data_IF_976222211277
#
_entry.id   IF_976222211277
#
_cell.length_a   1.000
_cell.length_b   1.000
_cell.length_c   1.000
_cell.angle_alpha   90.00
_cell.angle_beta   90.00
_cell.angle_gamma   90.00
#
_symmetry.space_group_name_H-M   'P 1'
#
loop_
_entity.id
_entity.type
_entity.pdbx_description
1 polymer ?
#
# COMPACT_ATOMS: atom_id res chain seq x y z
N UNK A 1 -5.38 15.46 -25.83
CA UNK A 1 -6.62 13.90 -25.77
C UNK A 1 -6.47 13.68 -24.25
N UNK A 2 -4.93 13.25 -24.14
CA UNK A 2 -4.98 12.69 -22.17
C UNK A 2 -6.29 13.45 -21.49
N UNK A 3 -6.31 15.07 -21.37
CA UNK A 3 -6.18 16.22 -20.45
C UNK A 3 -7.67 15.92 -20.72
N UNK A 4 -8.63 15.60 -22.09
CA UNK A 4 -9.71 15.63 -21.91
C UNK A 4 -9.87 14.27 -21.71
N UNK A 5 -10.04 12.60 -21.63
CA UNK A 5 -10.09 11.75 -20.88
C UNK A 5 -10.40 12.15 -19.34
N UNK A 6 -8.99 12.66 -18.57
CA UNK A 6 -9.28 13.29 -17.17
C UNK A 6 -10.52 13.93 -17.02
N UNK A 7 -10.40 15.08 -17.81
CA UNK A 7 -11.62 16.18 -17.30
C UNK A 7 -13.45 15.47 -16.88
N UNK A 8 -13.51 14.50 -18.21
CA UNK A 8 -14.22 13.33 -18.64
C UNK A 8 -14.30 12.81 -17.03
N UNK A 9 -13.85 11.79 -17.06
CA UNK A 9 -13.35 11.18 -16.01
C UNK A 9 -13.96 11.53 -14.63
N UNK A 10 -13.31 12.52 -14.39
CA UNK A 10 -13.90 13.51 -12.92
C UNK A 10 -15.02 13.80 -12.59
N UNK A 11 -16.21 14.02 -13.78
CA UNK A 11 -17.18 14.09 -13.13
C UNK A 11 -18.27 13.22 -12.88
N UNK A 12 -18.04 11.91 -12.85
CA UNK A 12 -18.36 10.84 -12.62
C UNK A 12 -17.66 10.56 -11.07
N UNK A 13 -18.64 10.01 -9.93
CA UNK A 13 -18.21 9.67 -8.69
C UNK A 13 -17.03 8.64 -9.03
N UNK A 14 -16.59 9.10 -7.78
CA UNK A 14 -15.04 8.59 -7.56
C UNK A 14 -14.76 7.02 -7.59
N UNK A 15 -15.39 6.22 -7.04
CA UNK A 15 -15.49 4.99 -7.54
C UNK A 15 -15.87 4.72 -8.42
N UNK A 16 -16.95 5.18 -9.25
CA UNK A 16 -16.92 4.78 -10.67
C UNK A 16 -15.87 4.83 -11.31
N UNK A 17 -15.47 6.10 -11.16
CA UNK A 17 -14.37 6.82 -11.76
C UNK A 17 -13.23 6.20 -12.03
N UNK A 18 -12.58 5.44 -11.05
CA UNK A 18 -11.78 4.59 -10.73
C UNK A 18 -11.90 3.16 -11.40
N UNK A 19 -13.10 2.45 -10.88
CA UNK A 19 -13.61 1.83 -12.00
C UNK A 19 -13.09 1.87 -13.40
N UNK A 20 -13.48 2.63 -14.13
CA UNK A 20 -13.89 2.88 -15.37
C UNK A 20 -12.21 2.96 -16.17
N UNK A 21 -11.65 3.70 -15.28
CA UNK A 21 -9.87 4.34 -15.34
C UNK A 21 -9.30 2.42 -15.08
N UNK A 22 -10.02 1.75 -14.11
CA UNK A 22 -8.83 0.51 -14.22
C UNK A 22 -9.64 -0.65 -15.62
N UNK A 23 -10.69 -0.62 -16.50
CA UNK A 23 -11.28 -0.56 -17.93
C UNK A 23 -10.23 -0.52 -18.75
N UNK A 24 -10.07 1.07 -18.63
CA UNK A 24 -9.32 1.31 -20.05
C UNK A 24 -7.75 1.17 -19.40
N UNK A 25 -7.15 0.67 -18.26
CA UNK A 25 -6.46 0.47 -18.02
C UNK A 25 -5.92 -0.84 -18.85
N UNK A 26 -6.94 -2.12 -18.55
CA UNK A 26 -6.81 -3.48 -19.13
C UNK A 26 -6.94 -3.52 -20.41
N UNK A 27 -7.07 -2.01 -21.06
CA UNK A 27 -7.81 -2.08 -22.78
C UNK A 27 -6.08 -1.35 -23.36
N UNK A 28 -5.16 -1.02 -22.78
CA UNK A 28 -4.37 -0.11 -23.06
C UNK A 28 -3.17 -0.80 -23.23
N UNK A 29 -2.76 -1.50 -24.50
CA UNK A 29 -1.93 -2.48 -25.32
C UNK A 29 -0.86 -1.54 -25.46
N UNK A 30 -0.33 -0.36 -25.54
CA UNK A 30 0.83 0.38 -25.93
C UNK A 30 1.55 -0.12 -24.63
N UNK A 31 2.86 -0.38 -25.15
CA UNK A 31 4.39 -0.86 -24.54
C UNK A 31 5.00 0.51 -25.02
N UNK A 32 4.82 1.68 -24.50
CA UNK A 32 5.43 2.60 -24.49
C UNK A 32 7.36 2.19 -23.75
N UNK A 33 8.25 1.89 -24.18
CA UNK A 33 9.60 1.80 -23.85
C UNK A 33 9.67 2.81 -22.86
N UNK A 34 9.75 3.19 -21.32
CA UNK A 34 10.43 3.97 -20.71
C UNK A 34 11.79 3.05 -20.73
N UNK A 35 11.90 4.47 -20.72
CA UNK A 35 13.73 4.35 -20.60
C UNK A 35 13.79 5.02 -19.68
N UNK A 36 14.25 4.30 -18.24
CA UNK A 36 14.55 4.78 -16.89
C UNK A 36 16.36 5.23 -17.12
N UNK A 37 16.77 6.48 -16.54
CA UNK A 37 17.54 6.80 -15.64
C UNK A 37 18.52 6.04 -15.26
N UNK A 38 19.85 5.45 -15.47
CA UNK A 38 20.72 5.08 -14.40
C UNK A 38 20.86 4.86 -13.05
N UNK A 39 20.95 6.98 -12.86
CA UNK A 39 21.00 7.62 -11.48
C UNK A 39 20.21 7.23 -10.50
N UNK A 40 18.70 6.73 -11.51
CA UNK A 40 17.41 6.58 -10.45
C UNK A 40 17.61 4.16 -10.16
N UNK A 41 18.27 3.90 -10.50
CA UNK A 41 18.43 2.63 -9.94
C UNK A 41 18.86 2.51 -8.87
N UNK A 42 18.29 1.23 -8.13
CA UNK A 42 17.81 1.07 -6.73
C UNK A 42 18.41 -0.49 -6.63
N UNK A 43 19.53 -0.86 -5.75
CA UNK A 43 18.98 -2.55 -5.48
C UNK A 43 18.95 -2.45 -3.97
N UNK A 44 17.76 -2.87 -3.65
CA UNK A 44 17.59 -3.42 -2.38
C UNK A 44 16.55 -4.49 -2.06
N UNK A 45 16.79 -5.51 -0.84
CA UNK A 45 16.22 -7.10 -0.79
C UNK A 45 16.76 -7.81 -1.95
N UNK A 46 18.17 -7.69 -2.96
CA UNK A 46 18.00 -8.39 -3.80
C UNK A 46 17.26 -8.21 -4.69
N UNK A 47 16.56 -7.40 -4.55
CA UNK A 47 16.24 -6.75 -6.01
C UNK A 47 16.04 -5.33 -6.75
N UNK A 48 15.89 -5.61 -8.25
CA UNK A 48 16.24 -4.34 -8.70
C UNK A 48 15.13 -3.36 -9.28
N UNK A 49 15.37 -2.10 -8.61
CA UNK A 49 14.42 -1.19 -8.95
C UNK A 49 15.01 -0.04 -10.70
N UNK A 50 14.20 -0.20 -11.01
CA UNK A 50 14.52 0.36 -12.37
C UNK A 50 14.46 2.34 -12.01
N UNK A 51 13.48 2.61 -11.22
CA UNK A 51 13.36 4.13 -10.62
C UNK A 51 12.45 4.12 -8.73
N UNK A 52 12.54 5.07 -8.44
CA UNK A 52 12.00 4.98 -7.06
C UNK A 52 10.74 4.81 -6.72
N UNK A 53 9.62 4.86 -8.08
CA UNK A 53 8.95 5.29 -7.95
C UNK A 53 7.45 3.75 -8.27
N UNK A 54 6.81 3.71 -7.43
CA UNK A 54 6.04 2.54 -7.12
C UNK A 54 4.64 3.43 -7.12
N UNK A 55 3.66 2.08 -7.84
CA UNK A 55 1.94 2.21 -7.41
C UNK A 55 1.74 1.70 -6.02
N UNK A 56 0.94 2.55 -4.98
CA UNK A 56 0.43 2.30 -3.81
C UNK A 56 -0.24 1.18 -3.84
N UNK A 57 -0.64 0.15 -2.94
CA UNK A 57 -1.56 -0.31 -2.36
C UNK A 57 -2.73 0.59 -2.49
N UNK A 58 -4.42 0.16 -2.86
CA UNK A 58 -5.39 0.64 -2.74
C UNK A 58 -5.91 0.96 -4.19
N UNK A 59 -5.03 1.08 -5.26
CA UNK A 59 -5.29 1.01 -6.72
C UNK A 59 -5.69 0.31 -7.24
N UNK A 60 -4.78 -0.65 -7.58
CA UNK A 60 -5.09 -2.16 -7.89
C UNK A 60 -5.24 -3.47 -6.56
N UNK A 61 -6.98 -3.32 -6.22
CA UNK A 61 -6.96 -3.90 -5.31
C UNK A 61 -7.21 -5.83 -5.54
N UNK A 62 -6.98 -6.11 -6.89
CA UNK A 62 -7.01 -7.38 -7.16
C UNK A 62 -6.01 -7.55 -8.12
N UNK A 63 -4.80 -7.22 -8.04
CA UNK A 63 -3.93 -7.46 -9.09
C UNK A 63 -5.12 -7.78 -10.76
N UNK A 64 -5.12 -6.57 -11.24
CA UNK A 64 -5.90 -6.42 -11.98
C UNK A 64 -5.36 -5.80 -13.48
N UNK A 65 -4.25 -4.57 -13.15
CA UNK A 65 -3.40 -4.01 -13.98
C UNK A 65 -2.50 -3.84 -13.81
N UNK A 66 -1.71 -4.83 -13.14
CA UNK A 66 -0.43 -4.71 -12.80
C UNK A 66 0.74 -4.18 -14.18
N UNK A 67 0.61 -5.37 -15.37
CA UNK A 67 1.85 -5.07 -16.37
C UNK A 67 1.39 -3.43 -16.98
N UNK A 68 -0.19 -2.71 -17.11
CA UNK A 68 -0.49 -1.30 -17.49
C UNK A 68 0.38 -0.61 -16.66
N UNK A 69 0.26 -0.84 -15.59
CA UNK A 69 0.99 0.06 -14.89
C UNK A 69 2.32 0.41 -14.89
N UNK A 70 3.45 -0.98 -14.92
CA UNK A 70 4.59 -0.98 -15.28
C UNK A 70 4.92 -0.46 -16.68
N UNK A 71 3.74 -0.38 -17.67
CA UNK A 71 4.09 0.35 -18.76
C UNK A 71 3.69 1.92 -18.63
N UNK A 72 3.15 2.59 -17.62
CA UNK A 72 2.52 3.76 -17.18
C UNK A 72 4.51 4.16 -16.38
N UNK A 73 5.14 3.09 -16.22
CA UNK A 73 6.67 3.67 -15.71
C UNK A 73 6.96 3.30 -14.10
N UNK A 74 5.85 2.96 -13.62
CA UNK A 74 6.17 2.35 -12.00
C UNK A 74 6.78 1.34 -12.32
N UNK A 75 8.02 1.30 -11.28
CA UNK A 75 9.13 0.32 -11.35
C UNK A 75 8.61 -0.88 -10.05
N UNK A 76 7.83 -0.60 -9.35
CA UNK A 76 7.14 -1.59 -8.50
C UNK A 76 5.64 -1.11 -7.86
N UNK A 77 4.89 -2.55 -7.96
CA UNK A 77 3.36 -1.72 -8.15
C UNK A 77 3.04 -2.72 -6.68
N UNK A 78 2.30 -2.31 -5.61
CA UNK A 78 1.68 -3.40 -4.48
C UNK A 78 0.24 -3.27 -4.72
N UNK A 79 -0.27 -4.25 -4.76
CA UNK A 79 -1.55 -4.65 -4.89
C UNK A 79 -2.17 -4.82 -3.69
N UNK A 80 -3.88 -4.85 -3.37
CA UNK A 80 -4.79 -4.85 -2.20
C UNK A 80 -4.78 -3.47 -1.49
N UNK A 81 -5.50 -3.72 -0.42
CA UNK A 81 -5.44 -4.62 0.63
C UNK A 81 -6.22 -6.08 0.25
N UNK A 82 -5.84 -7.06 0.12
CA UNK A 82 -6.16 -8.51 0.08
C UNK A 82 -6.33 -8.73 1.73
N UNK A 83 -7.60 -9.45 1.51
CA UNK A 83 -7.89 -10.21 2.92
C UNK A 83 -8.47 -11.94 2.28
N UNK A 84 -8.79 -12.88 3.83
CA UNK A 84 -8.78 -13.96 2.97
C UNK A 84 -9.91 -14.15 2.43
N UNK A 85 -11.45 -13.54 2.41
CA UNK A 85 -12.02 -13.41 2.43
C UNK A 85 -12.71 -12.71 1.39
N UNK A 86 -13.02 -12.70 0.12
CA UNK A 86 -13.78 -11.47 -0.32
C UNK A 86 -14.68 -10.26 0.39
N UNK A 87 -14.62 -9.16 0.81
CA UNK A 87 -15.54 -8.72 1.28
C UNK A 87 -15.75 -6.89 0.40
N UNK A 88 -17.39 -6.32 0.72
CA UNK A 88 -17.58 -5.31 -0.15
C UNK A 88 -16.45 -4.05 0.96
N UNK A 89 -16.54 -3.92 1.77
CA UNK A 89 -16.41 -2.80 2.97
C UNK A 89 -17.19 -1.94 3.00
N UNK A 90 -16.97 -0.98 3.81
CA UNK A 90 -18.28 -0.20 3.93
C UNK A 90 -19.00 0.41 3.28
N UNK A 91 -20.12 1.03 3.65
CA UNK A 91 -21.52 1.62 2.92
C UNK A 91 -20.71 3.18 1.97
N UNK A 92 -21.57 3.04 0.63
CA UNK A 92 -21.51 4.51 -0.27
C UNK A 92 -22.24 5.16 0.16
N UNK A 93 -22.05 6.24 -0.21
CA UNK A 93 -20.71 6.89 -0.36
C UNK A 93 -19.62 6.90 0.37
N UNK A 94 -18.21 6.42 -0.34
CA UNK A 94 -17.04 6.17 0.78
C UNK A 94 -15.90 6.63 0.38
N UNK A 95 -15.78 7.41 -1.42
CA UNK A 95 -14.89 7.96 -1.37
C UNK A 95 -15.05 9.26 -1.92
N UNK A 96 -13.97 10.21 -1.05
CA UNK A 96 -14.91 11.78 -1.47
C UNK A 96 -13.38 12.58 -2.28
N UNK A 97 -14.00 13.38 -3.15
CA UNK A 97 -12.54 14.41 -3.54
C UNK A 97 -12.61 15.73 -3.09
N UNK A 98 -11.43 16.14 -2.38
CA UNK A 98 -11.05 17.43 -1.96
C UNK A 98 -10.19 17.64 -3.61
N UNK A 99 -11.11 18.42 -4.24
CA UNK A 99 -10.54 19.13 -5.30
C UNK A 99 -9.46 20.53 -5.46
N UNK A 100 -9.74 20.89 -4.49
CA UNK A 100 -9.08 22.84 -3.94
C UNK A 100 -8.37 22.37 -3.08
N UNK A 101 -8.23 21.42 -3.08
CA UNK A 101 -7.15 20.48 -1.71
C UNK A 101 -6.00 19.73 -2.60
N UNK A 102 -6.44 19.16 -4.12
CA UNK A 102 -5.65 17.87 -4.15
C UNK A 102 -5.41 16.99 -3.51
N UNK A 103 -6.71 16.58 -2.69
CA UNK A 103 -7.15 15.74 -1.53
C UNK A 103 -8.12 14.43 -1.80
N UNK A 104 -8.40 13.23 -1.15
CA UNK A 104 -8.71 12.35 -1.32
C UNK A 104 -9.36 12.08 0.29
N UNK A 105 -10.61 12.25 0.58
CA UNK A 105 -10.87 11.12 1.80
C UNK A 105 -11.72 9.89 1.45
N UNK A 106 -11.59 8.84 1.74
CA UNK A 106 -11.64 7.56 1.65
C UNK A 106 -12.18 7.16 2.89
N UNK A 107 -13.32 6.22 2.69
CA UNK A 107 -13.77 5.03 3.89
C UNK A 107 -14.11 3.62 3.48
N UNK A 108 -13.24 3.24 2.91
CA UNK A 108 -13.60 1.95 2.07
C UNK A 108 -13.44 0.86 2.69
N UNK A 109 -12.91 0.23 3.94
CA UNK A 109 -12.95 -1.18 4.50
C UNK A 109 -12.65 -2.14 4.16
N UNK A 110 -11.41 -2.39 3.18
CA UNK A 110 -10.71 -2.96 2.61
C UNK A 110 -11.71 -4.00 1.56
N UNK A 111 -12.42 -3.40 0.50
CA UNK A 111 -13.11 -3.62 -0.53
C UNK A 111 -12.37 -4.52 -1.64
N UNK A 112 -12.98 -5.67 -1.21
CA UNK A 112 -11.16 -6.54 -2.49
C UNK A 112 -12.43 -8.21 -2.38
N UNK A 113 -11.87 -9.03 -3.99
CA UNK A 113 -12.24 -10.01 -4.18
C UNK A 113 -12.09 -11.19 -3.63
N UNK A 114 -10.80 -11.15 -2.27
CA UNK A 114 -10.25 -12.21 -1.88
C UNK A 114 -9.19 -13.11 -1.99
N UNK A 115 -8.36 -13.50 -0.91
CA UNK A 115 -7.18 -14.30 -1.57
C UNK A 115 -7.16 -15.06 -2.42
N UNK A 116 -8.14 -16.14 -2.76
CA UNK A 116 -8.36 -17.00 -4.23
C UNK A 116 -8.10 -16.35 -5.34
N UNK A 117 -9.11 -15.30 -5.61
CA UNK A 117 -9.14 -14.30 -6.79
C UNK A 117 -7.55 -13.55 -6.95
N UNK A 118 -7.25 -12.92 -6.13
CA UNK A 118 -5.86 -12.66 -6.48
C UNK A 118 -4.85 -13.30 -6.34
N UNK A 119 -4.90 -14.19 -5.59
CA UNK A 119 -4.21 -15.74 -6.14
C UNK A 119 -3.86 -16.33 -7.73
N UNK A 120 -5.47 -16.35 -8.32
CA UNK A 120 -5.25 -16.61 -10.05
C UNK A 120 -5.23 -15.43 -10.83
N UNK A 121 -5.06 -14.39 -10.36
CA UNK A 121 -4.76 -13.51 -11.23
C UNK A 121 -3.01 -13.55 -11.29
N UNK A 122 -2.17 -13.44 -10.09
CA UNK A 122 -0.91 -13.17 -10.12
C UNK A 122 -0.38 -14.30 -10.60
N UNK A 123 -0.74 -16.04 -10.60
CA UNK A 123 -0.20 -17.40 -11.20
C UNK A 123 -0.51 -16.92 -12.66
N UNK A 124 -1.44 -16.28 -13.37
CA UNK A 124 -1.51 -16.13 -14.59
C UNK A 124 -0.63 -15.11 -15.46
N UNK A 125 0.12 -14.33 -14.19
CA UNK A 125 1.10 -13.01 -14.78
C UNK A 125 2.22 -13.95 -14.86
N UNK A 126 2.73 -14.82 -14.47
CA UNK A 126 3.82 -15.56 -14.66
C UNK A 126 4.90 -14.79 -14.12
N UNK A 127 5.13 -14.16 -13.17
CA UNK A 127 6.24 -13.10 -12.97
C UNK A 127 7.61 -13.78 -12.76
N UNK A 128 8.22 -13.37 -14.23
CA UNK A 128 9.44 -14.45 -14.36
C UNK A 128 10.61 -13.40 -13.46
N UNK A 129 10.99 -13.45 -12.39
CA UNK A 129 12.55 -12.45 -12.23
C UNK A 129 12.92 -11.58 -13.16
N UNK A 130 12.63 -12.10 -14.25
CA UNK A 130 13.03 -10.74 -15.62
C UNK A 130 11.69 -10.24 -15.97
N UNK A 131 10.79 -10.21 -15.41
CA UNK A 131 9.71 -9.20 -15.83
C UNK A 131 10.12 -7.82 -15.18
N UNK A 132 9.32 -7.15 -15.78
CA UNK A 132 9.16 -5.04 -15.90
C UNK A 132 9.36 -4.65 -14.92
N UNK A 133 8.86 -5.08 -13.68
CA UNK A 133 8.61 -4.49 -12.43
C UNK A 133 8.89 -5.68 -11.56
N UNK A 134 8.63 -4.96 -10.07
CA UNK A 134 8.42 -6.06 -8.88
C UNK A 134 6.99 -5.55 -8.38
N UNK A 135 6.47 -6.88 -7.43
CA UNK A 135 4.85 -6.91 -7.30
C UNK A 135 5.07 -7.07 -6.11
N UNK A 136 4.36 -5.75 -5.08
CA UNK A 136 4.17 -6.20 -3.81
C UNK A 136 2.94 -6.86 -3.11
N UNK A 137 2.75 -7.25 -2.35
CA UNK A 137 0.80 -7.91 -2.14
C UNK A 137 0.81 -6.96 -0.81
N UNK A 138 -0.09 -6.18 -0.50
CA UNK A 138 -0.37 -5.56 0.64
C UNK A 138 -1.95 -6.25 1.51
N UNK A 139 -1.61 -7.25 2.53
CA UNK A 139 -2.64 -8.19 2.87
C UNK A 139 -2.96 -7.59 4.60
N UNK A 140 -4.47 -7.71 5.22
CA UNK A 140 -4.75 -7.43 5.87
C UNK A 140 -5.79 -8.60 6.49
N UNK A 141 -6.80 -7.91 7.67
CA UNK A 141 -7.61 -8.93 8.29
C UNK A 141 -8.93 -8.72 7.53
N UNK A 142 -9.73 -9.38 7.43
CA UNK A 142 -11.13 -9.73 7.16
C UNK A 142 -11.62 -8.85 8.20
N UNK A 143 -13.21 -7.74 8.08
CA UNK A 143 -13.70 -6.74 9.26
C UNK A 143 -14.24 -7.63 10.08
N UNK A 144 -14.44 -9.01 10.13
CA UNK A 144 -15.36 -9.79 11.06
C UNK A 144 -14.61 -10.76 11.95
N UNK A 145 -13.19 -10.54 11.13
CA UNK A 145 -12.66 -11.73 12.03
C UNK A 145 -12.18 -11.89 13.57
N UNK A 146 -11.84 -12.39 14.49
CA UNK A 146 -11.52 -12.38 16.14
C UNK A 146 -10.25 -12.54 15.84
N UNK A 147 -9.87 -13.55 15.46
CA UNK A 147 -8.22 -13.73 15.55
C UNK A 147 -7.81 -13.06 14.37
N UNK A 148 -6.72 -12.16 14.17
CA UNK A 148 -6.19 -11.39 12.97
C UNK A 148 -5.13 -12.50 12.91
N UNK A 149 -4.27 -13.14 13.18
CA UNK A 149 -3.31 -13.50 13.20
C UNK A 149 -3.45 -14.67 11.99
N UNK A 150 -4.62 -15.36 12.15
CA UNK A 150 -4.64 -16.63 10.96
C UNK A 150 -5.21 -15.80 9.53
N UNK A 151 -5.68 -14.83 9.67
CA UNK A 151 -6.53 -13.90 8.59
C UNK A 151 -4.92 -13.70 7.86
N UNK A 152 -3.55 -12.95 8.31
CA UNK A 152 -2.34 -12.72 8.11
C UNK A 152 -1.64 -13.65 7.41
N UNK A 153 -1.18 -14.91 8.17
CA UNK A 153 -0.61 -15.92 8.13
C UNK A 153 -1.45 -16.31 6.72
N UNK A 154 -2.75 -16.49 6.60
CA UNK A 154 -3.15 -17.07 5.73
C UNK A 154 -3.57 -16.53 4.11
N UNK A 155 -2.98 -15.26 4.24
CA UNK A 155 -2.92 -14.49 3.16
C UNK A 155 -1.40 -14.65 2.71
N UNK A 156 -0.34 -14.83 3.82
CA UNK A 156 1.19 -15.14 3.45
C UNK A 156 1.50 -16.33 3.07
N UNK A 157 0.85 -17.18 3.21
CA UNK A 157 1.08 -18.22 2.62
C UNK A 157 0.86 -18.30 1.26
N UNK A 158 -0.28 -18.08 0.79
CA UNK A 158 -1.25 -18.23 -0.46
C UNK A 158 -0.68 -17.55 -1.35
N UNK A 159 -0.14 -15.90 -0.54
CA UNK A 159 0.26 -14.83 -1.53
C UNK A 159 1.75 -14.98 -1.80
N UNK A 160 2.61 -14.95 -0.64
CA UNK A 160 3.52 -14.59 -0.33
C UNK A 160 4.88 -14.74 -1.55
N UNK A 161 4.21 -16.91 -1.76
CA UNK A 161 5.07 -17.03 -2.82
C UNK A 161 5.31 -16.59 -4.16
N UNK A 162 4.25 -15.77 -4.55
CA UNK A 162 3.63 -15.20 -5.82
C UNK A 162 3.80 -13.99 -6.19
N UNK A 163 4.48 -12.83 -4.60
CA UNK A 163 5.17 -11.27 -4.74
C UNK A 163 6.52 -11.50 -4.30
N UNK A 164 6.90 -10.51 -4.90
CA UNK A 164 8.43 -9.92 -4.72
C UNK A 164 8.65 -9.75 -2.92
N UNK A 165 7.50 -8.94 -2.26
CA UNK A 165 7.24 -8.65 -1.28
C UNK A 165 5.95 -9.08 -0.82
N UNK A 166 5.89 -8.67 0.76
CA UNK A 166 4.61 -8.61 1.56
C UNK A 166 4.29 -7.54 2.35
N UNK A 167 3.52 -7.11 1.89
CA UNK A 167 2.90 -5.75 2.98
C UNK A 167 2.04 -5.80 3.85
N UNK A 168 2.38 -6.05 4.93
CA UNK A 168 1.26 -6.78 6.43
C UNK A 168 0.51 -4.78 7.23
N UNK A 169 -0.53 -4.96 6.30
CA UNK A 169 -1.53 -3.79 6.33
C UNK A 169 -1.72 -3.56 7.77
N UNK A 170 -1.30 -3.01 9.24
CA UNK A 170 -2.29 -2.74 10.57
C UNK A 170 -2.50 -1.65 11.12
N UNK A 171 -2.69 -0.39 9.78
CA UNK A 171 -2.75 1.19 9.82
C UNK A 171 -3.91 1.83 9.27
N UNK A 172 -4.91 0.87 8.35
CA UNK A 172 -6.53 1.55 7.71
C UNK A 172 -7.39 1.97 9.03
N UNK A 173 -7.54 3.64 9.00
CA UNK A 173 -8.20 3.96 9.75
C UNK A 173 -10.04 3.59 9.38
N UNK A 174 -9.89 2.60 8.80
CA UNK A 174 -11.30 2.30 8.28
C UNK A 174 -11.65 0.90 8.25
N UNK A 175 -11.09 -0.22 9.22
CA UNK A 175 -11.37 -0.67 9.57
C UNK A 175 -11.37 -0.80 11.06
N UNK A 176 -12.34 -1.23 11.99
CA UNK A 176 -12.25 -1.39 13.83
C UNK A 176 -10.95 -1.95 14.19
N UNK A 177 -10.74 -1.90 15.42
CA UNK A 177 -10.32 -2.29 15.70
C UNK A 177 -8.00 -2.92 14.79
N UNK A 178 -8.54 -2.41 13.87
CA UNK A 178 -6.79 -2.44 13.17
C UNK A 178 -5.57 -1.43 13.47
N UNK A 179 -6.04 -0.30 14.05
CA UNK A 179 -5.03 0.18 14.34
C UNK A 179 -4.20 -0.17 15.75
N UNK A 180 -5.34 -0.53 16.54
CA UNK A 180 -4.60 -1.55 17.61
C UNK A 180 -3.56 -2.17 17.82
N UNK A 181 -3.13 -2.56 16.75
CA UNK A 181 -2.66 -3.71 16.15
C UNK A 181 -1.12 -3.17 16.09
N UNK A 182 -1.08 -1.53 16.38
CA UNK A 182 0.64 -0.94 16.58
C UNK A 182 0.73 -1.03 17.89
N UNK A 183 0.10 -1.66 18.73
CA UNK A 183 0.47 -1.44 20.03
C UNK A 183 1.36 -2.52 20.34
N UNK A 184 2.35 -2.59 21.57
CA UNK A 184 3.91 -3.35 21.59
C UNK A 184 3.08 -4.58 21.22
N UNK A 185 2.49 -4.96 22.23
CA UNK A 185 2.41 -6.25 22.59
C UNK A 185 1.63 -7.00 21.37
N UNK A 186 1.07 -6.53 20.54
CA UNK A 186 -0.20 -7.27 19.70
C UNK A 186 0.66 -7.45 18.11
N UNK A 187 1.98 -6.21 17.85
CA UNK A 187 2.69 -6.25 16.80
C UNK A 187 3.32 -7.26 16.53
N UNK A 188 4.15 -7.59 17.90
CA UNK A 188 5.13 -8.59 18.26
C UNK A 188 4.77 -9.95 18.70
N UNK A 189 3.54 -10.12 18.72
CA UNK A 189 2.65 -11.46 18.64
C UNK A 189 2.57 -11.62 16.54
N UNK A 190 1.98 -10.84 16.33
CA UNK A 190 1.78 -10.92 15.20
C UNK A 190 2.87 -11.31 14.10
N UNK A 191 4.05 -10.38 14.64
CA UNK A 191 5.66 -10.96 13.92
C UNK A 191 6.24 -11.96 14.43
N UNK A 192 5.92 -12.40 15.49
CA UNK A 192 6.31 -13.48 15.72
C UNK A 192 5.77 -14.84 14.83
N UNK A 193 4.25 -14.99 15.11
CA UNK A 193 3.55 -15.90 14.27
C UNK A 193 3.77 -15.73 12.74
N UNK A 194 3.88 -14.35 12.52
CA UNK A 194 4.80 -14.83 10.68
C UNK A 194 5.68 -15.29 10.55
N UNK A 195 7.10 -14.72 11.07
CA UNK A 195 8.36 -15.57 11.63
C UNK A 195 7.86 -17.02 11.28
N UNK A 196 6.95 -17.45 12.23
CA UNK A 196 6.81 -18.96 12.41
C UNK A 196 6.48 -19.47 11.32
N UNK A 197 5.70 -18.68 10.54
CA UNK A 197 4.91 -18.95 9.15
C UNK A 197 5.58 -19.07 8.12
N UNK A 198 6.84 -18.25 7.73
CA UNK A 198 7.63 -17.80 7.21
C UNK A 198 9.01 -19.14 7.27
N UNK A 199 8.89 -19.37 8.47
CA UNK A 199 10.15 -20.89 8.71
C UNK A 199 9.52 -22.02 8.50
N UNK A 200 8.74 -22.37 8.59
CA UNK A 200 7.36 -23.16 8.22
C UNK A 200 7.27 -23.78 6.78
N UNK A 201 7.30 -22.61 5.86
CA UNK A 201 7.42 -22.80 4.41
C UNK A 201 8.74 -22.20 3.67
N UNK A 202 9.38 -23.30 3.29
CA UNK A 202 10.78 -22.95 2.26
C UNK A 202 10.90 -21.71 0.89
N UNK A 203 9.12 -21.75 0.46
CA UNK A 203 8.78 -20.82 -0.41
C UNK A 203 8.45 -19.05 0.44
N UNK A 204 8.70 -19.20 1.20
CA UNK A 204 8.84 -17.69 1.70
C UNK A 204 10.11 -17.48 2.26
N UNK A 205 10.72 -18.15 2.21
CA UNK A 205 12.20 -17.65 3.30
C UNK A 205 12.35 -16.52 2.57
N UNK A 206 12.78 -16.31 1.37
CA UNK A 206 13.14 -15.32 0.51
C UNK A 206 12.47 -13.88 0.38
N UNK A 207 11.22 -14.24 0.87
CA UNK A 207 9.92 -12.87 0.64
C UNK A 207 10.16 -11.86 1.99
N UNK A 208 10.59 -10.80 1.62
CA UNK A 208 11.02 -9.71 2.53
C UNK A 208 8.92 -9.51 2.87
N UNK A 209 8.97 -9.11 4.02
CA UNK A 209 7.33 -8.50 5.05
C UNK A 209 7.77 -7.32 5.41
N UNK A 210 7.31 -6.40 4.97
CA UNK A 210 6.93 -5.23 4.85
C UNK A 210 5.39 -4.62 6.30
N UNK A 211 6.15 -3.78 7.37
CA UNK A 211 4.96 -3.35 8.11
C UNK A 211 4.12 -1.98 7.85
N UNK A 212 3.32 -1.55 7.22
CA UNK A 212 2.28 -0.16 6.98
C UNK A 212 1.59 0.12 8.02
N UNK A 213 2.31 1.46 8.60
CA UNK A 213 2.00 1.57 9.90
C UNK A 213 1.25 3.78 9.52
N UNK A 214 0.28 3.65 10.24
CA UNK A 214 -0.23 5.21 10.37
C UNK A 214 0.59 6.30 10.44
N UNK A 215 0.15 7.12 10.18
CA UNK A 215 0.52 8.36 9.98
C UNK A 215 0.01 9.66 11.53
N UNK A 216 -0.76 8.58 12.13
CA UNK A 216 -1.67 9.39 13.65
C UNK A 216 -1.20 8.46 14.54
N UNK A 217 0.52 8.07 14.61
CA UNK A 217 1.07 7.77 15.44
C UNK A 217 1.63 8.85 16.61
N UNK A 218 1.51 8.57 17.74
CA UNK A 218 2.58 9.83 18.63
C UNK A 218 3.66 9.21 18.96
N UNK A 219 4.99 10.02 19.49
CA UNK A 219 6.44 9.94 19.43
C UNK A 219 6.80 8.54 19.86
N UNK A 220 5.93 8.55 21.36
CA UNK A 220 6.09 7.33 22.33
C UNK A 220 6.00 5.72 21.03
N UNK A 221 5.02 5.54 20.20
CA UNK A 221 4.56 4.87 19.46
C UNK A 221 5.54 4.97 18.61
N UNK A 222 6.47 5.88 17.69
CA UNK A 222 6.75 5.62 16.99
C UNK A 222 8.38 5.41 17.58
N UNK A 223 8.93 5.50 18.65
CA UNK A 223 9.94 4.94 19.18
C UNK A 223 9.77 3.47 19.47
N UNK A 224 8.25 3.02 19.96
CA UNK A 224 8.46 1.66 20.29
C UNK A 224 8.17 0.80 18.75
N UNK A 225 7.90 1.25 17.57
CA UNK A 225 7.59 0.61 16.39
C UNK A 225 9.36 0.31 15.83
N UNK A 226 10.27 1.09 15.98
CA UNK A 226 11.46 1.41 15.83
C UNK A 226 11.98 0.98 16.25
N UNK A 227 12.15 0.45 17.73
CA UNK A 227 12.61 -0.89 18.45
C UNK A 227 12.43 -2.29 17.76
N UNK A 228 11.09 -2.30 18.53
CA UNK A 228 10.39 -3.47 17.83
C UNK A 228 10.95 -4.17 16.36
N UNK A 229 11.12 -2.92 15.56
CA UNK A 229 11.52 -3.49 14.05
C UNK A 229 12.84 -3.79 14.30
N UNK A 230 13.85 -3.22 14.69
CA UNK A 230 15.15 -3.12 15.19
C UNK A 230 15.20 -4.57 15.84
N UNK A 231 14.85 -5.44 16.66
CA UNK A 231 14.46 -6.00 17.83
C UNK A 231 14.47 -7.29 17.25
N UNK A 232 13.63 -6.89 16.24
CA UNK A 232 12.89 -8.31 15.43
C UNK A 232 13.51 -8.30 14.29
N UNK A 233 14.44 -7.48 13.53
CA UNK A 233 15.30 -7.54 11.92
C UNK A 233 13.89 -7.76 11.12
N UNK A 234 13.05 -6.62 11.37
CA UNK A 234 11.58 -6.32 10.31
C UNK A 234 12.59 -6.36 9.12
N UNK A 235 12.17 -7.06 7.87
CA UNK A 235 12.60 -6.57 6.66
C UNK A 235 12.46 -4.93 5.67
N UNK A 236 11.42 -4.26 6.28
CA UNK A 236 11.34 -3.04 6.24
C UNK A 236 9.62 -2.28 6.60
N UNK A 237 9.57 -1.26 6.70
CA UNK A 237 8.33 -0.12 6.89
C UNK A 237 7.59 0.26 5.51
N UNK A 238 6.66 0.53 5.83
CA UNK A 238 6.09 1.50 4.65
C UNK A 238 4.82 2.69 5.71
N UNK A 239 5.46 3.57 4.97
CA UNK A 239 5.49 4.74 5.75
C UNK A 239 4.46 6.05 4.32
N UNK A 240 3.24 6.22 4.86
CA UNK A 240 2.22 6.07 5.74
C UNK A 240 0.99 5.11 5.27
N UNK A 241 0.26 4.80 6.15
CA UNK A 241 -1.53 4.96 5.66
C UNK A 241 -2.36 6.45 5.30
N UNK A 242 -3.14 6.39 5.21
CA UNK A 242 -3.56 7.64 5.73
C UNK A 242 -4.41 8.00 6.28
N UNK A 243 -4.15 9.45 6.70
CA UNK A 243 -4.50 10.21 8.04
C UNK A 243 -6.08 10.52 8.40
N UNK A 244 -6.31 10.78 9.54
CA UNK A 244 -7.96 10.81 9.97
C UNK A 244 -7.67 12.78 10.27
N UNK A 245 -6.48 12.98 10.59
CA UNK A 245 -6.35 14.46 10.62
C UNK A 245 -6.87 15.00 9.95
N UNK A 246 -7.66 16.41 10.06
CA UNK A 246 -8.00 17.30 8.63
C UNK A 246 -7.33 19.13 9.42
N UNK A 247 -6.53 19.08 8.44
CA UNK A 247 -5.42 20.42 8.55
C UNK A 247 -6.60 21.21 8.49
N UNK A 248 -6.52 22.69 8.86
CA UNK A 248 -7.53 23.66 9.22
C UNK A 248 -7.63 24.72 7.99
N UNK A 249 -6.25 23.91 6.93
CA UNK A 249 -5.97 24.74 5.95
C UNK A 249 -7.19 23.95 4.69
N UNK A 250 -7.79 22.83 5.04
CA UNK A 250 -8.51 22.46 3.77
C UNK A 250 -9.70 23.61 3.11
N UNK A 251 -9.94 23.40 2.26
CA UNK A 251 -10.84 24.60 1.94
C UNK A 251 -12.18 23.66 1.21
N UNK A 252 -12.00 21.83 1.02
CA UNK A 252 -13.08 21.77 -0.10
C UNK A 252 -14.27 21.17 0.94
N UNK A 253 -15.36 21.52 0.67
CA UNK A 253 -17.17 21.09 1.48
C UNK A 253 -16.54 19.67 2.19
N UNK A 254 -16.24 18.34 1.76
CA UNK A 254 -16.33 17.22 2.02
C UNK A 254 -14.80 16.91 3.19
N UNK A 255 -14.41 18.17 3.44
CA UNK A 255 -13.24 18.10 4.71
C UNK A 255 -13.54 17.48 5.77
N UNK A 256 -14.76 17.61 6.64
CA UNK A 256 -15.35 16.87 6.96
C UNK A 256 -15.60 15.38 7.07
N UNK A 257 -15.88 14.52 5.96
CA UNK A 257 -16.38 13.40 5.81
C UNK A 257 -15.62 12.22 6.85
N UNK A 258 -15.87 11.42 7.11
CA UNK A 258 -15.48 10.33 7.56
C UNK A 258 -14.38 9.28 6.82
N UNK A 259 -13.37 9.24 7.72
CA UNK A 259 -12.37 7.98 6.94
C UNK A 259 -11.19 9.21 6.68
N UNK A 260 -10.27 8.07 6.13
CA UNK A 260 -8.87 8.43 6.08
C UNK A 260 -8.46 9.56 4.31
N UNK A 261 -7.46 10.97 5.01
CA UNK A 261 -7.33 11.61 4.39
C UNK A 261 -5.94 11.53 3.98
N UNK A 262 -6.06 11.56 2.15
CA UNK A 262 -4.80 11.26 1.53
C UNK A 262 -4.58 12.33 0.46
N UNK A 263 -3.59 12.19 -0.26
CA UNK A 263 -3.39 13.12 -1.45
C UNK A 263 -2.20 14.29 -0.81
N UNK A 264 -2.13 15.54 -1.43
CA UNK A 264 -1.53 16.83 -1.31
C UNK A 264 -1.68 17.06 0.10
N UNK A 265 -2.61 17.09 0.78
CA UNK A 265 -2.67 17.34 2.22
C UNK A 265 -1.88 16.42 3.43
N UNK A 266 -1.53 15.06 2.98
CA UNK A 266 -0.97 14.25 3.76
C UNK A 266 0.99 14.59 3.56
N UNK A 267 1.42 14.97 2.41
CA UNK A 267 2.55 15.14 2.04
C UNK A 267 3.76 15.47 3.09
N UNK A 268 3.51 16.47 3.74
CA UNK A 268 4.26 17.00 4.76
C UNK A 268 4.32 16.02 6.09
N UNK A 269 3.01 15.46 6.47
CA UNK A 269 3.10 14.64 7.65
C UNK A 269 3.73 13.46 7.61
N UNK A 270 3.26 12.70 5.91
CA UNK A 270 3.91 11.56 6.10
C UNK A 270 5.69 11.45 5.64
N UNK A 271 5.96 12.88 5.19
CA UNK A 271 7.30 13.07 4.69
C UNK A 271 8.18 13.37 6.00
N UNK A 272 7.68 14.00 6.88
CA UNK A 272 8.28 14.15 8.68
C UNK A 272 8.13 13.04 9.46
N UNK A 273 7.30 12.19 9.20
CA UNK A 273 7.18 11.06 9.64
C UNK A 273 8.23 9.60 9.26
N UNK A 274 8.42 9.89 7.90
CA UNK A 274 9.62 9.00 7.27
C UNK A 274 10.95 9.39 7.47
N UNK A 275 11.59 10.77 7.54
CA UNK A 275 12.58 11.14 8.79
C UNK A 275 12.78 10.98 9.90
N UNK A 276 11.48 10.72 10.74
CA UNK A 276 11.43 10.76 12.05
C UNK A 276 11.95 9.04 12.18
N UNK A 277 11.54 8.18 11.14
CA UNK A 277 11.70 6.77 11.56
C UNK A 277 13.31 6.61 10.88
N UNK A 278 13.16 6.77 9.82
CA UNK A 278 14.87 7.06 9.26
C UNK A 278 15.66 7.24 10.57
N UNK A 279 15.77 8.37 11.48
CA UNK A 279 16.87 8.64 12.09
C UNK A 279 16.65 8.03 13.59
N UNK A 280 15.33 7.29 13.80
CA UNK A 280 14.61 6.10 15.20
C UNK A 280 15.51 4.87 14.97
N UNK A 281 15.34 4.53 13.23
CA UNK A 281 16.18 2.81 13.14
C UNK A 281 17.44 3.44 12.68
N UNK A 282 17.97 4.64 12.81
CA UNK A 282 19.90 4.65 12.37
C UNK A 282 19.51 4.36 10.98
N UNK A 283 18.61 4.26 10.32
CA UNK A 283 18.86 3.70 8.75
C UNK A 283 18.74 2.67 8.19
N UNK A 284 18.83 1.97 9.60
CA UNK A 284 18.81 0.09 9.51
C UNK A 284 17.88 -0.47 8.93
N UNK A 285 16.75 0.02 9.10
CA UNK A 285 15.20 -0.47 8.24
C UNK A 285 15.59 -0.03 6.92
N UNK A 286 14.86 -0.50 6.00
CA UNK A 286 14.43 -0.28 4.83
C UNK A 286 13.22 0.30 4.74
N UNK A 287 13.14 1.82 4.33
CA UNK A 287 11.77 2.75 3.90
C UNK A 287 11.00 2.86 2.83
N UNK A 288 9.90 2.95 2.55
CA UNK A 288 9.07 2.86 1.24
C UNK A 288 7.98 4.00 2.31
N UNK A 289 8.54 5.54 0.98
CA UNK A 289 7.85 5.97 1.25
C UNK A 289 6.40 6.44 1.02
N UNK A 290 5.12 6.56 1.74
CA UNK A 290 3.99 6.84 0.51
C UNK A 290 3.06 8.36 1.35
N UNK A 291 2.52 8.92 0.34
CA UNK A 291 1.37 9.52 1.03
C UNK A 291 1.92 11.20 0.11
N UNK A 292 0.83 11.55 -0.70
CA UNK A 292 0.67 13.11 -0.82
C UNK A 292 1.98 13.68 -1.99
N UNK A 293 2.93 12.40 -2.46
CA UNK A 293 3.95 12.56 -3.74
C UNK A 293 3.23 13.02 -5.31
N UNK A 294 3.46 14.41 -5.61
CA UNK A 294 2.46 14.58 -7.11
C UNK A 294 3.38 14.55 -8.16
N UNK A 295 4.92 15.10 -7.81
CA UNK A 295 6.10 15.20 -8.70
C UNK A 295 7.38 14.54 -8.73
N UNK A 296 8.03 14.77 -9.42
CA UNK A 296 9.64 14.31 -9.43
C UNK A 296 10.58 14.87 -8.36
N UNK A 297 10.44 16.29 -7.64
CA UNK A 297 11.02 16.61 -6.51
C UNK A 297 10.65 16.06 -5.56
N UNK A 298 9.16 16.15 -5.37
CA UNK A 298 8.80 15.44 -4.12
C UNK A 298 9.54 14.02 -3.90
N UNK A 299 9.25 13.25 -5.28
CA UNK A 299 9.85 11.97 -5.08
C UNK A 299 11.30 11.41 -4.13
N UNK A 300 11.89 12.93 -5.43
CA UNK A 300 13.68 12.77 -4.48
C UNK A 300 13.84 13.31 -3.24
#
# INVERSE_FOLDING_TARGET
MRNLIHKIIRNFPPEVAHNITLQLLKLSFNQKKIIDDPILYQHIFGFDFSNPIGMAAGFDKNAEVILPLFNLGFSFVEVGTVTPKPQYGNEKPRVFRLSEDQGIINHLGFNNKGTKKVEKQLRKLNLNPLSKGLVGINIGKNSETKNYIDDYNYCLERLGPLAHYVTINISSPNTPGLRDLQHRGQIENLVNSLKEKKKSLSSLNSTPVFFKISPDMNEEQLRDIALMSLANNIDGLVISNSTIERPSTLKSIAKNEIGGLSGKPLFLKSTLMLKKMFALTNGQIPLIGVGGISNGLECY
#
